data_IF_679148370186
#
_entry.id   IF_679148370186
#
_cell.length_a   1.000
_cell.length_b   1.000
_cell.length_c   1.000
_cell.angle_alpha   90.00
_cell.angle_beta   90.00
_cell.angle_gamma   90.00
#
_symmetry.space_group_name_H-M   'P 1'
#
loop_
_entity.id
_entity.type
_entity.pdbx_description
1 polymer ?
#
# COMPACT_ATOMS: atom_id res chain seq x y z
N UNK A 1 1.80 -14.82 -4.72
CA UNK A 1 2.65 -13.80 -4.27
C UNK A 1 2.35 -13.83 -2.85
N UNK A 2 3.17 -13.14 -2.13
CA UNK A 2 2.73 -12.93 -0.52
C UNK A 2 3.93 -11.89 0.28
N UNK A 3 2.70 -11.53 1.32
CA UNK A 3 3.65 -10.02 2.30
C UNK A 3 4.55 -10.84 3.17
N UNK A 4 5.66 -10.41 3.22
CA UNK A 4 6.91 -10.66 4.07
C UNK A 4 6.94 -9.37 5.07
N UNK A 5 6.55 -10.27 6.07
CA UNK A 5 6.59 -8.89 7.15
C UNK A 5 8.15 -8.80 8.67
N UNK A 6 8.64 -7.76 8.18
CA UNK A 6 9.82 -7.85 8.29
C UNK A 6 10.25 -6.65 9.59
N UNK A 7 11.61 -6.90 10.59
CA UNK A 7 12.08 -5.83 11.25
C UNK A 7 12.99 -5.20 10.89
N UNK A 8 13.23 -4.18 10.86
CA UNK A 8 14.49 -3.72 10.21
C UNK A 8 15.28 -3.15 11.33
N UNK A 9 16.48 -3.26 12.09
CA UNK A 9 17.35 -1.99 12.81
C UNK A 9 18.62 -1.41 11.97
N UNK A 10 18.44 -0.03 12.26
CA UNK A 10 19.21 1.07 11.20
C UNK A 10 20.07 1.08 12.12
N UNK A 11 21.32 1.66 11.45
CA UNK A 11 22.52 2.15 12.22
C UNK A 11 23.02 3.44 11.27
N UNK A 12 22.62 4.48 11.53
CA UNK A 12 22.67 5.53 10.51
C UNK A 12 24.39 6.40 11.81
N UNK A 13 25.69 5.82 11.18
CA UNK A 13 26.46 6.61 11.25
C UNK A 13 27.07 6.36 13.20
N UNK A 14 26.01 7.46 13.82
CA UNK A 14 26.09 7.30 14.78
C UNK A 14 24.92 7.23 16.10
N UNK A 15 23.46 7.12 15.51
CA UNK A 15 22.62 6.95 16.40
C UNK A 15 21.98 6.19 15.64
N UNK A 16 21.54 4.98 16.57
CA UNK A 16 20.23 3.82 16.33
C UNK A 16 19.05 4.09 16.32
N UNK A 17 18.58 4.20 14.89
CA UNK A 17 17.22 4.26 14.87
C UNK A 17 16.50 2.97 15.26
N UNK A 18 15.49 3.24 15.90
CA UNK A 18 14.44 2.39 17.09
C UNK A 18 13.91 1.52 15.88
N UNK A 19 14.17 0.57 16.68
CA UNK A 19 13.53 -1.15 15.70
C UNK A 19 12.30 -0.73 15.05
N UNK A 20 12.07 -0.67 13.69
CA UNK A 20 11.42 -0.63 12.67
C UNK A 20 10.97 -1.78 12.01
N UNK A 21 9.27 -2.00 11.97
CA UNK A 21 8.50 -2.69 11.20
C UNK A 21 7.93 -2.06 9.68
N UNK A 22 8.71 -3.12 9.00
CA UNK A 22 8.39 -3.03 7.55
C UNK A 22 8.07 -4.35 6.67
N UNK A 23 7.06 -3.66 5.27
CA UNK A 23 6.92 -4.77 4.77
C UNK A 23 7.30 -5.10 2.91
N UNK A 24 7.23 -6.41 2.62
CA UNK A 24 7.78 -6.59 1.27
C UNK A 24 6.69 -7.49 0.34
N UNK A 25 6.26 -7.01 -0.77
CA UNK A 25 5.47 -8.04 -1.32
C UNK A 25 6.41 -8.76 -2.32
N UNK A 26 6.56 -10.42 -2.23
CA UNK A 26 7.05 -10.76 -3.01
C UNK A 26 6.45 -11.65 -3.78
N UNK A 27 6.53 -12.33 -5.19
CA UNK A 27 6.34 -13.57 -5.91
C UNK A 27 6.50 -14.85 -5.07
N UNK A 28 5.70 -16.08 -5.56
CA UNK A 28 5.80 -17.14 -5.06
C UNK A 28 7.41 -17.76 -4.83
N UNK A 29 8.29 -17.12 -6.18
CA UNK A 29 9.99 -17.69 -6.33
C UNK A 29 10.90 -16.56 -5.50
N UNK A 30 10.44 -15.74 -4.48
CA UNK A 30 10.49 -15.33 -3.41
C UNK A 30 11.25 -13.56 -4.28
N UNK A 31 11.13 -13.28 -5.38
CA UNK A 31 11.46 -11.95 -6.13
C UNK A 31 10.69 -10.97 -5.20
N UNK A 32 11.31 -10.08 -4.64
CA UNK A 32 10.67 -8.76 -4.53
C UNK A 32 9.93 -7.98 -5.67
N UNK A 33 9.00 -7.95 -5.24
CA UNK A 33 8.11 -7.22 -6.37
C UNK A 33 7.80 -5.86 -6.22
N UNK A 34 7.56 -5.22 -4.79
CA UNK A 34 6.81 -4.19 -4.22
C UNK A 34 7.65 -3.91 -2.76
N UNK A 35 8.08 -3.01 -2.44
CA UNK A 35 8.67 -2.82 -0.80
C UNK A 35 8.44 -1.10 0.06
N UNK A 36 7.96 -1.47 1.62
CA UNK A 36 7.12 -0.56 1.77
C UNK A 36 8.53 1.10 2.10
N UNK A 37 8.20 2.31 1.74
CA UNK A 37 8.65 3.33 2.02
C UNK A 37 8.45 3.75 2.97
N UNK A 38 7.63 3.40 3.44
CA UNK A 38 7.06 3.42 4.90
C UNK A 38 7.71 2.76 6.28
N UNK A 39 8.04 2.96 7.34
CA UNK A 39 8.47 2.36 8.47
C UNK A 39 7.77 2.67 9.51
N UNK A 40 6.90 1.44 10.67
CA UNK A 40 6.21 1.38 11.69
C UNK A 40 7.14 0.95 12.57
N UNK A 41 5.86 2.02 13.53
CA UNK A 41 7.06 1.55 15.12
C UNK A 41 6.47 -0.07 15.28
N UNK A 42 5.57 -0.06 15.80
CA UNK A 42 5.10 -1.28 15.94
C UNK A 42 4.06 -2.09 14.97
N UNK A 43 4.28 -3.66 15.16
CA UNK A 43 4.14 -4.71 13.87
C UNK A 43 2.32 -4.75 14.05
N UNK A 44 1.26 -4.17 14.56
CA UNK A 44 0.49 -4.26 14.20
C UNK A 44 -0.30 -3.02 13.14
N UNK A 45 0.65 -2.12 13.58
CA UNK A 45 0.17 -0.55 12.43
C UNK A 45 0.79 -1.34 10.89
N UNK A 46 1.88 -2.30 11.00
CA UNK A 46 2.42 -2.46 9.36
C UNK A 46 1.11 -4.04 9.10
N UNK A 47 0.87 -4.50 9.85
CA UNK A 47 -0.46 -5.24 9.76
C UNK A 47 -1.74 -5.11 9.36
N UNK A 48 -2.00 -3.93 9.70
CA UNK A 48 -3.21 -2.99 9.24
C UNK A 48 -2.78 -2.82 7.87
N UNK A 49 -2.11 -1.86 7.80
CA UNK A 49 -1.56 -1.06 6.36
C UNK A 49 -1.76 -2.32 5.47
N UNK A 50 -1.26 -3.50 5.41
CA UNK A 50 -0.96 -4.71 4.90
C UNK A 50 -2.68 -5.30 4.96
N UNK A 51 -3.81 -5.41 4.90
CA UNK A 51 -5.06 -5.54 5.17
C UNK A 51 -5.85 -5.02 4.31
N UNK A 52 -5.32 -3.19 4.48
CA UNK A 52 -5.55 -2.56 3.47
C UNK A 52 -5.34 -2.78 2.21
N UNK A 53 -4.34 -3.20 1.84
CA UNK A 53 -3.77 -3.30 0.42
C UNK A 53 -4.57 -4.85 0.02
N UNK A 54 -4.80 -5.85 0.95
CA UNK A 54 -5.23 -6.96 0.85
C UNK A 54 -6.86 -6.80 0.51
N UNK A 55 -7.47 -5.55 0.86
CA UNK A 55 -9.02 -5.51 0.89
C UNK A 55 -9.42 -5.28 -0.25
N UNK A 56 -8.96 -4.74 -1.24
CA UNK A 56 -9.17 -3.83 -2.61
C UNK A 56 -10.85 -3.21 -2.49
N UNK A 57 -11.02 -1.82 -1.14
CA UNK A 57 -11.79 -1.45 -1.06
C UNK A 57 -11.54 0.34 -1.41
N UNK A 58 -10.55 0.66 -1.64
CA UNK A 58 -10.10 1.54 -1.95
C UNK A 58 -10.37 1.97 -3.96
N UNK A 59 -10.84 3.49 -4.00
CA UNK A 59 -10.87 3.63 -5.38
C UNK A 59 -9.32 4.06 -5.86
N UNK A 60 -9.23 3.43 -7.12
CA UNK A 60 -8.34 4.30 -7.68
C UNK A 60 -8.31 5.51 -8.16
N UNK A 61 -7.47 6.27 -8.27
CA UNK A 61 -7.46 7.51 -9.14
C UNK A 61 -6.45 8.33 -9.97
N UNK A 62 -6.17 8.83 -10.74
CA UNK A 62 -5.76 9.29 -11.56
C UNK A 62 -5.53 10.26 -11.55
N UNK A 63 -4.24 11.11 -10.68
CA UNK A 63 -3.48 12.06 -10.06
C UNK A 63 -3.57 13.38 -11.31
N UNK A 64 -3.57 12.69 -12.37
CA UNK A 64 -2.92 13.93 -13.63
C UNK A 64 -4.39 14.14 -13.90
N UNK A 65 -5.37 13.15 -14.28
CA UNK A 65 -6.60 13.96 -14.67
C UNK A 65 -7.76 13.75 -13.16
N UNK A 66 -7.60 14.01 -12.32
CA UNK A 66 -8.62 13.74 -11.61
C UNK A 66 -9.52 12.74 -11.70
N UNK A 67 -9.54 11.81 -12.15
CA UNK A 67 -11.09 10.74 -12.15
C UNK A 67 -10.59 9.58 -11.45
N UNK A 68 -11.62 9.21 -10.91
CA UNK A 68 -11.91 7.73 -10.36
C UNK A 68 -11.71 6.69 -11.54
N UNK A 69 -10.91 5.89 -11.73
CA UNK A 69 -10.63 4.76 -12.35
C UNK A 69 -11.70 3.55 -11.60
N UNK A 70 -12.05 2.89 -12.87
CA UNK A 70 -12.55 1.72 -12.14
C UNK A 70 -11.78 0.65 -13.27
N UNK A 71 -11.73 -0.65 -12.60
CA UNK A 71 -11.42 -1.76 -13.72
C UNK A 71 -12.88 -3.05 -13.85
N UNK A 72 -12.69 -3.05 -15.32
CA UNK A 72 -13.35 -3.60 -15.75
C UNK A 72 -12.82 -5.00 -16.92
N UNK A 73 -12.76 -5.75 -16.39
CA UNK A 73 -12.22 -6.89 -17.01
C UNK A 73 -10.19 -6.55 -16.87
N UNK A 74 -9.91 -6.50 -18.11
CA UNK A 74 -8.50 -5.60 -18.10
C UNK A 74 -8.33 -4.50 -18.16
N UNK A 75 -9.33 -4.09 -18.68
CA UNK A 75 -9.07 -2.20 -18.72
C UNK A 75 -9.70 -1.58 -17.74
N UNK A 76 -9.10 -0.14 -17.60
CA UNK A 76 -9.08 0.80 -16.68
C UNK A 76 -10.03 1.76 -17.26
N UNK A 77 -11.57 2.26 -17.12
CA UNK A 77 -12.50 2.72 -17.46
C UNK A 77 -12.24 4.18 -16.27
N UNK A 78 -12.54 5.42 -16.91
CA UNK A 78 -13.07 6.80 -16.19
C UNK A 78 -14.37 6.16 -15.64
N UNK A 79 -14.05 6.75 -14.17
CA UNK A 79 -15.82 6.62 -13.33
C UNK A 79 -16.10 7.54 -13.34
N UNK A 80 -15.67 8.78 -13.25
CA UNK A 80 -16.33 10.19 -13.13
C UNK A 80 -14.83 11.10 -12.01
N UNK A 81 -15.64 11.68 -11.50
CA UNK A 81 -15.10 13.22 -10.69
C UNK A 81 -15.18 12.20 -9.12
N UNK A 82 -13.70 11.83 -8.52
CA UNK A 82 -13.57 11.41 -6.79
C UNK A 82 -14.05 12.19 -5.88
N UNK A 83 -14.81 12.97 -5.90
CA UNK A 83 -15.53 14.08 -5.32
C UNK A 83 -17.38 13.61 -4.90
N UNK A 84 -17.89 12.95 -6.69
CA UNK A 84 -19.25 12.45 -6.61
C UNK A 84 -19.09 11.23 -5.75
N UNK A 85 -18.25 10.45 -5.71
CA UNK A 85 -18.45 9.26 -5.69
C UNK A 85 -18.05 9.25 -4.01
N UNK A 86 -17.50 10.18 -3.29
CA UNK A 86 -17.65 9.81 -2.19
C UNK A 86 -18.64 10.82 -1.23
N UNK A 87 -19.58 11.37 -2.02
CA UNK A 87 -20.67 12.04 -1.43
C UNK A 87 -21.81 11.01 -1.67
N UNK A 88 -21.39 9.59 -2.20
CA UNK A 88 -22.97 8.92 -3.15
C UNK A 88 -22.64 7.60 -1.90
N UNK A 89 -21.93 7.41 -1.08
CA UNK A 89 -21.32 6.14 0.03
C UNK A 89 -21.74 6.50 1.57
N UNK A 90 -22.19 7.74 1.53
CA UNK A 90 -23.18 8.65 2.92
C UNK A 90 -24.87 7.61 3.42
#
# INVERSE_FOLDING_TARGET
>A
MYFEVYRTSGWMGFVPFGKKWRWRLKSIDGTTLMQSNETFDDRSGCLSMITLLQSNRCHVVDADAGRVMRREGTEWVDAGNAESLLTASR
#
